data_IF_590088343327
#
_entry.id   IF_590088343327
#
_cell.length_a   1.000
_cell.length_b   1.000
_cell.length_c   1.000
_cell.angle_alpha   90.00
_cell.angle_beta   90.00
_cell.angle_gamma   90.00
#
_symmetry.space_group_name_H-M   'P 1'
#
loop_
_entity.id
_entity.type
_entity.pdbx_description
1 polymer ?
#
# COMPACT_ATOMS: atom_id res chain seq x y z
N UNK A 1 18.16 -18.64 -0.82
CA UNK A 1 16.91 -18.99 -0.73
C UNK A 1 16.22 -17.32 -0.47
N UNK A 2 16.83 -17.16 0.40
CA UNK A 2 16.16 -15.50 0.92
C UNK A 2 15.91 -14.74 -0.15
N UNK A 3 16.24 -14.74 -0.87
CA UNK A 3 15.98 -14.00 -2.29
C UNK A 3 14.91 -14.52 -3.01
N UNK A 4 14.32 -15.48 -3.30
CA UNK A 4 13.54 -15.93 -3.88
C UNK A 4 11.68 -14.93 -2.96
N UNK A 5 11.96 -15.51 -2.03
CA UNK A 5 10.84 -14.72 -0.92
C UNK A 5 10.54 -13.52 -0.99
N UNK A 6 12.00 -12.59 -0.58
CA UNK A 6 12.05 -11.49 -1.24
C UNK A 6 11.51 -10.64 -2.01
N UNK A 7 11.70 -11.57 -3.43
CA UNK A 7 11.12 -10.74 -4.28
C UNK A 7 9.40 -11.34 -4.58
N UNK A 8 8.67 -12.24 -4.45
CA UNK A 8 7.32 -12.62 -4.45
C UNK A 8 6.94 -11.79 -2.99
N UNK A 9 7.47 -11.72 -2.16
CA UNK A 9 7.04 -10.18 -1.59
C UNK A 9 6.99 -8.86 -1.75
N UNK A 10 8.11 -8.69 -2.48
CA UNK A 10 8.00 -7.36 -2.77
C UNK A 10 7.18 -7.09 -4.14
N UNK A 11 7.39 -8.13 -4.86
CA UNK A 11 6.06 -8.37 -5.79
C UNK A 11 4.77 -8.38 -6.07
N UNK A 12 4.21 -8.94 -4.55
CA UNK A 12 2.80 -9.03 -4.08
C UNK A 12 2.81 -7.73 -3.60
N UNK A 13 3.19 -7.10 -2.62
CA UNK A 13 3.45 -5.26 -1.96
C UNK A 13 3.07 -4.82 -3.25
N UNK A 14 3.61 -4.53 -4.12
CA UNK A 14 4.29 -3.69 -5.25
C UNK A 14 2.97 -3.60 -6.22
N UNK A 15 2.14 -5.35 -6.26
CA UNK A 15 0.83 -5.24 -6.44
C UNK A 15 -0.57 -5.00 -6.32
N UNK A 16 -0.34 -5.19 -4.89
CA UNK A 16 -1.07 -4.33 -4.02
C UNK A 16 -1.26 -2.93 -3.85
N UNK A 17 -0.21 -2.15 -3.64
CA UNK A 17 0.21 -0.45 -3.74
C UNK A 17 -0.17 -0.20 -4.94
N UNK A 18 0.05 -0.54 -5.89
CA UNK A 18 -0.29 -0.50 -7.95
C UNK A 18 -1.85 -0.61 -7.66
N UNK A 19 -2.12 -1.53 -7.53
CA UNK A 19 -3.51 -1.80 -8.03
C UNK A 19 -4.36 -0.94 -7.40
N UNK A 20 -3.70 -0.85 -5.73
CA UNK A 20 -4.69 0.00 -5.32
C UNK A 20 -4.70 1.73 -5.57
N UNK A 21 -3.82 1.81 -5.80
CA UNK A 21 -3.43 3.42 -6.42
C UNK A 21 -4.00 4.03 -7.51
N UNK A 22 -4.13 3.11 -8.61
CA UNK A 22 -3.80 3.13 -9.87
C UNK A 22 -5.59 3.25 -9.96
N UNK A 23 -6.52 2.30 -9.52
CA UNK A 23 -7.86 2.17 -9.59
C UNK A 23 -8.72 3.64 -8.33
N UNK A 24 -7.94 3.31 -7.57
CA UNK A 24 -8.59 4.04 -6.45
C UNK A 24 -8.69 5.75 -6.89
N UNK A 25 -7.75 6.03 -7.73
CA UNK A 25 -7.65 7.49 -7.85
C UNK A 25 -8.53 7.87 -9.35
N UNK A 26 -8.41 6.89 -9.90
CA UNK A 26 -9.62 7.29 -10.94
C UNK A 26 -11.28 6.71 -10.02
N UNK A 27 -11.60 6.00 -9.17
CA UNK A 27 -12.63 5.92 -8.69
C UNK A 27 -13.00 7.28 -7.84
N UNK A 28 -11.74 8.39 -7.06
CA UNK A 28 -12.15 9.24 -6.59
C UNK A 28 -12.22 10.41 -7.51
N UNK A 29 -12.05 10.56 -7.73
CA UNK A 29 -11.90 11.67 -9.07
C UNK A 29 -13.16 11.36 -10.31
N UNK A 30 -13.71 10.88 -10.38
CA UNK A 30 -14.97 9.71 -11.49
C UNK A 30 -16.28 9.98 -10.08
N UNK A 31 -16.22 11.02 -8.78
CA UNK A 31 -17.34 11.20 -8.38
C UNK A 31 -18.20 9.67 -7.83
N UNK A 32 -17.37 8.99 -7.00
CA UNK A 32 -18.29 8.13 -5.83
C UNK A 32 -19.27 8.65 -5.46
N UNK A 33 -20.75 8.00 -5.42
CA UNK A 33 -21.55 8.48 -4.61
C UNK A 33 -22.08 8.30 -3.61
N UNK A 34 -21.15 7.87 -2.85
CA UNK A 34 -20.64 8.61 -1.69
C UNK A 34 -19.93 10.23 -1.78
N UNK A 35 -19.11 10.74 -2.01
CA UNK A 35 -18.72 12.05 -2.13
C UNK A 35 -19.38 12.63 -2.42
N UNK A 36 -20.32 12.33 -3.94
CA UNK A 36 -21.31 13.75 -4.29
C UNK A 36 -22.59 13.86 -3.00
N UNK A 37 -22.92 13.01 -2.33
CA UNK A 37 -23.52 13.11 -1.27
C UNK A 37 -23.70 13.43 -0.21
N UNK A 38 -22.23 13.91 -0.06
CA UNK A 38 -21.56 14.56 1.33
C UNK A 38 -22.28 15.82 1.59
N UNK A 39 -22.50 16.36 2.88
CA UNK A 39 -22.57 17.84 3.03
C UNK A 39 -21.39 18.29 2.84
N UNK A 40 -21.59 20.07 2.55
CA UNK A 40 -20.14 20.96 2.63
C UNK A 40 -19.50 20.57 4.24
N UNK A 41 -19.82 20.13 5.31
CA UNK A 41 -19.69 19.84 6.18
C UNK A 41 -19.04 18.32 6.32
N UNK A 42 -19.69 17.64 5.79
CA UNK A 42 -19.02 16.31 5.87
C UNK A 42 -17.73 16.20 4.86
N UNK A 43 -17.91 17.15 3.77
CA UNK A 43 -16.58 17.22 2.50
C UNK A 43 -15.41 17.61 3.45
N UNK A 44 -15.09 18.99 4.62
CA UNK A 44 -14.54 19.02 4.45
C UNK A 44 -13.93 18.33 5.81
N UNK A 45 -14.74 17.10 6.88
CA UNK A 45 -14.21 16.80 7.19
C UNK A 45 -13.78 14.91 6.97
N UNK A 46 -14.24 14.60 5.02
CA UNK A 46 -13.65 13.70 4.78
C UNK A 46 -12.52 14.16 4.04
N UNK A 47 -11.91 15.43 3.65
CA UNK A 47 -10.97 16.04 3.25
C UNK A 47 -9.77 15.73 3.91
N UNK A 48 -9.99 16.06 5.44
CA UNK A 48 -9.15 16.07 6.73
C UNK A 48 -8.70 14.94 7.02
N UNK A 49 -9.86 13.86 6.95
CA UNK A 49 -9.42 12.18 7.33
C UNK A 49 -8.52 11.51 6.29
N UNK A 50 -8.69 12.21 4.48
CA UNK A 50 -8.08 11.92 3.51
C UNK A 50 -6.66 12.14 3.95
N UNK A 51 -6.15 13.25 3.80
CA UNK A 51 -5.03 14.14 4.37
C UNK A 51 -4.21 13.43 4.99
N UNK A 52 -5.11 13.19 6.62
CA UNK A 52 -4.68 12.55 7.51
C UNK A 52 -3.82 11.33 7.05
N UNK A 53 -4.46 10.49 6.44
CA UNK A 53 -4.28 9.04 6.01
C UNK A 53 -3.50 9.27 4.88
N UNK A 54 -3.10 9.76 4.09
CA UNK A 54 -2.39 10.11 2.67
C UNK A 54 -0.62 10.41 3.68
N UNK A 55 -0.54 11.49 4.38
CA UNK A 55 0.34 12.22 5.29
C UNK A 55 0.97 10.68 6.08
N UNK A 56 0.21 9.91 6.96
CA UNK A 56 0.75 8.49 7.64
C UNK A 56 1.33 7.47 6.41
N UNK A 57 0.89 7.54 5.17
CA UNK A 57 1.14 6.77 4.61
C UNK A 57 3.06 7.10 3.80
N UNK A 58 2.36 8.52 3.34
CA UNK A 58 3.82 9.21 3.06
C UNK A 58 4.69 9.18 4.16
N UNK A 59 4.68 8.89 5.47
CA UNK A 59 5.49 9.02 6.63
C UNK A 59 6.23 7.42 6.81
N UNK A 60 5.44 6.88 6.38
CA UNK A 60 5.85 4.99 6.79
C UNK A 60 6.80 4.92 5.64
N UNK A 61 6.36 5.68 4.33
CA UNK A 61 7.16 5.28 2.94
C UNK A 61 8.29 5.93 3.39
N UNK A 62 8.29 7.12 3.82
CA UNK A 62 10.09 7.87 4.08
C UNK A 62 10.88 6.59 5.18
N UNK A 63 10.25 6.46 6.27
CA UNK A 63 10.58 5.38 7.33
C UNK A 63 10.87 4.45 6.43
N UNK A 64 10.43 3.94 5.78
CA UNK A 64 10.61 2.49 5.06
C UNK A 64 11.65 2.75 3.92
N UNK A 65 12.07 3.79 3.59
CA UNK A 65 13.21 4.10 2.66
C UNK A 65 14.63 4.42 3.43
N UNK A 66 14.34 4.55 4.45
CA UNK A 66 15.25 4.46 5.81
C UNK A 66 16.08 3.65 5.69
N UNK A 67 15.26 2.80 6.16
CA UNK A 67 15.60 1.35 6.68
C UNK A 67 15.70 0.79 5.74
N UNK A 68 15.51 1.03 4.53
CA UNK A 68 15.73 -0.25 3.26
C UNK A 68 17.15 0.58 2.90
N UNK A 69 17.46 2.11 2.86
CA UNK A 69 19.23 2.29 2.76
C UNK A 69 19.86 1.69 3.83
N UNK A 70 19.46 1.77 5.12
CA UNK A 70 20.24 1.07 6.41
C UNK A 70 20.76 -0.43 5.78
N UNK A 71 19.74 -1.54 5.38
CA UNK A 71 19.59 -2.74 4.94
C UNK A 71 20.80 -2.40 4.06
N UNK A 72 20.55 -1.69 2.92
CA UNK A 72 21.72 -2.07 1.53
C UNK A 72 23.32 -1.71 2.48
N UNK A 73 23.65 -0.80 2.55
CA UNK A 73 24.68 -0.51 3.34
C UNK A 73 24.97 -1.37 4.60
N UNK A 74 24.21 -1.96 5.27
CA UNK A 74 24.94 -3.26 5.72
C UNK A 74 25.16 -4.57 5.37
N UNK A 75 23.93 -5.02 4.61
CA UNK A 75 24.36 -6.01 3.55
C UNK A 75 25.93 -5.80 2.12
N UNK A 76 26.23 -5.32 1.73
CA UNK A 76 26.79 -4.42 1.05
C UNK A 76 27.91 -4.42 2.11
N UNK A 77 28.43 -4.35 3.22
CA UNK A 77 29.39 -4.11 4.44
C UNK A 77 29.61 -5.63 4.69
N UNK A 78 28.91 -6.35 4.86
CA UNK A 78 28.94 -7.39 5.41
C UNK A 78 28.96 -8.84 4.49
N UNK A 79 28.12 -8.67 3.14
CA UNK A 79 28.16 -9.86 2.40
C UNK A 79 27.67 -9.25 1.05
N UNK A 80 28.81 -8.85 0.15
CA UNK A 80 28.63 -7.79 -1.15
C UNK A 80 28.78 -8.99 -1.75
N UNK A 81 27.99 -10.33 -2.23
CA UNK A 81 28.17 -11.19 -3.11
C UNK A 81 26.63 -11.28 -3.53
N UNK A 82 25.65 -11.08 -2.61
CA UNK A 82 24.47 -10.65 -3.18
C UNK A 82 23.84 -9.92 -4.86
N UNK A 83 23.11 -10.92 -5.26
CA UNK A 83 22.61 -10.02 -6.93
C UNK A 83 21.88 -9.10 -6.46
N UNK A 84 22.15 -7.91 -7.48
CA UNK A 84 21.56 -6.74 -7.38
C UNK A 84 19.59 -6.84 -7.15
N UNK A 85 19.11 -7.58 -8.05
CA UNK A 85 17.42 -8.12 -7.95
C UNK A 85 17.31 -8.22 -6.89
N UNK A 86 18.44 -9.21 -6.20
CA UNK A 86 18.19 -9.44 -4.38
C UNK A 86 18.09 -8.23 -3.82
N UNK A 87 18.45 -7.26 -3.84
CA UNK A 87 18.90 -6.03 -2.95
C UNK A 87 17.85 -5.18 -3.55
N UNK A 88 17.11 -4.62 -4.67
CA UNK A 88 16.22 -4.02 -4.88
C UNK A 88 14.70 -4.97 -3.92
N UNK A 89 14.81 -5.83 -4.69
CA UNK A 89 13.87 -7.08 -3.78
C UNK A 89 13.24 -6.85 -2.45
N UNK A 90 14.60 -6.88 -1.94
CA UNK A 90 14.77 -6.69 -0.07
C UNK A 90 14.43 -5.08 -0.27
N UNK A 91 15.29 -4.22 -0.66
CA UNK A 91 14.87 -2.61 -0.75
C UNK A 91 12.83 -2.49 -0.45
N UNK A 92 12.28 -2.70 -1.56
CA UNK A 92 11.07 -2.66 -2.07
C UNK A 92 10.46 -3.13 -1.21
N UNK A 93 10.50 -4.75 -0.48
CA UNK A 93 9.52 -5.61 0.28
C UNK A 93 9.80 -4.75 1.90
N UNK A 94 11.18 -4.24 2.14
CA UNK A 94 11.24 -3.24 3.86
C UNK A 94 10.36 -2.13 3.53
N UNK A 95 10.73 -1.28 2.60
CA UNK A 95 9.98 -0.09 2.05
C UNK A 95 8.45 -0.30 2.46
N UNK A 96 8.01 -0.95 1.63
CA UNK A 96 6.19 -1.31 1.37
C UNK A 96 5.48 -2.05 2.59
N UNK A 97 6.20 -3.25 3.30
CA UNK A 97 5.92 -3.59 4.69
C UNK A 97 6.18 -2.63 5.65
N UNK A 98 7.08 -2.07 5.62
CA UNK A 98 7.14 -0.62 6.75
C UNK A 98 5.99 0.24 6.30
N UNK A 99 5.85 0.57 5.13
CA UNK A 99 4.66 1.56 4.96
C UNK A 99 3.63 1.00 5.61
N UNK A 100 3.06 -0.33 5.08
CA UNK A 100 1.61 -1.11 5.60
C UNK A 100 1.99 -0.88 7.08
N UNK A 101 2.58 -1.64 7.69
CA UNK A 101 2.59 -1.50 9.09
C UNK A 101 2.77 -0.13 10.40
N UNK A 102 3.80 0.42 9.76
CA UNK A 102 3.80 1.83 10.05
C UNK A 102 2.13 2.69 9.62
N UNK A 103 1.34 2.43 8.71
CA UNK A 103 -0.26 3.29 8.64
C UNK A 103 -0.90 2.73 9.25
N UNK A 104 -0.71 1.09 9.86
CA UNK A 104 -1.82 0.42 10.83
C UNK A 104 -1.29 0.44 12.14
N UNK A 105 -0.44 1.02 12.70
CA UNK A 105 -0.08 0.78 14.05
C UNK A 105 -0.06 2.09 14.52
N UNK A 106 -0.28 3.57 13.30
CA UNK A 106 -0.47 4.49 13.61
C UNK A 106 -1.84 5.11 14.29
N UNK A 107 -1.88 5.60 15.07
CA UNK A 107 -3.44 5.85 15.78
C UNK A 107 -3.75 6.97 14.83
N UNK A 108 -5.40 6.95 14.32
CA UNK A 108 -5.77 7.75 13.28
C UNK A 108 -6.94 8.75 14.65
N UNK A 109 -6.85 9.75 13.81
CA UNK A 109 -7.58 11.40 14.63
C UNK A 109 -9.13 10.46 14.70
N UNK A 110 -9.52 10.59 13.42
CA UNK A 110 -10.97 10.53 13.50
C UNK A 110 -11.83 8.83 12.41
N UNK A 111 -12.89 9.22 12.06
CA UNK A 111 -13.37 8.00 11.29
C UNK A 111 -14.41 8.49 10.72
N UNK A 112 -15.05 8.67 9.59
CA UNK A 112 -15.69 9.13 8.43
C UNK A 112 -17.24 8.57 9.04
N UNK A 113 -17.03 7.55 9.72
CA UNK A 113 -18.60 6.87 10.18
C UNK A 113 -19.15 7.40 10.83
N UNK A 114 -18.58 7.78 12.06
CA UNK A 114 -19.41 8.70 13.02
C UNK A 114 -20.12 10.36 11.92
N UNK A 115 -19.94 10.69 11.43
CA UNK A 115 -20.75 11.69 10.75
C UNK A 115 -21.85 11.21 9.14
N UNK A 116 -21.33 10.10 9.37
CA UNK A 116 -22.49 9.48 8.11
C UNK A 116 -24.25 9.09 8.30
N UNK A 117 -24.38 9.50 7.66
CA UNK A 117 -26.01 8.84 7.46
C UNK A 117 -26.33 7.62 7.05
N UNK A 118 -27.41 6.41 7.16
CA UNK A 118 -27.54 5.28 6.84
C UNK A 118 -27.33 5.14 5.72
N UNK A 119 -27.57 5.58 4.68
CA UNK A 119 -27.29 5.59 3.23
C UNK A 119 -25.89 5.74 2.82
N UNK A 120 -25.25 7.05 3.18
CA UNK A 120 -23.79 6.94 2.92
C UNK A 120 -23.11 6.05 3.49
N UNK A 121 -23.29 5.73 5.06
CA UNK A 121 -22.58 4.24 5.64
C UNK A 121 -22.28 3.65 4.72
N UNK A 122 -23.49 2.91 4.41
CA UNK A 122 -23.59 1.82 3.53
C UNK A 122 -22.57 1.94 2.00
N UNK A 123 -22.42 3.14 1.57
CA UNK A 123 -21.76 3.72 0.47
C UNK A 123 -20.28 3.65 0.79
N UNK A 124 -20.18 4.02 1.78
CA UNK A 124 -18.44 3.71 2.84
C UNK A 124 -18.01 2.73 3.27
N UNK A 125 -18.79 1.61 3.64
CA UNK A 125 -18.54 0.45 3.64
C UNK A 125 -18.77 -0.20 2.01
N UNK A 126 -19.50 -0.11 1.47
CA UNK A 126 -19.08 -0.58 -0.28
C UNK A 126 -17.78 -0.37 -0.72
N UNK A 127 -17.19 1.14 -0.48
CA UNK A 127 -16.09 1.83 -0.91
C UNK A 127 -14.91 0.82 -0.39
N UNK A 128 -14.72 0.76 1.02
CA UNK A 128 -14.10 0.18 1.41
C UNK A 128 -13.65 -1.56 1.38
N UNK A 129 -15.22 -2.26 1.36
CA UNK A 129 -14.69 -3.53 0.62
C UNK A 129 -14.23 -3.37 -0.96
N UNK A 130 -14.08 -2.56 -1.82
CA UNK A 130 -13.69 -2.69 -2.99
C UNK A 130 -12.60 -2.33 -3.02
N UNK A 131 -11.72 -1.49 -1.83
CA UNK A 131 -10.44 -1.04 -1.72
C UNK A 131 -9.86 -2.44 -1.42
N UNK A 132 -10.15 -3.10 -0.19
CA UNK A 132 -10.04 -4.55 0.06
C UNK A 132 -9.80 -5.45 -1.10
N UNK A 133 -10.53 -5.78 -1.63
CA UNK A 133 -10.89 -6.65 -2.99
C UNK A 133 -9.82 -6.56 -3.66
N UNK A 134 -9.26 -4.71 -3.93
CA UNK A 134 -8.10 -4.62 -4.97
C UNK A 134 -6.91 -4.51 -4.58
N UNK A 135 -6.88 -4.20 -3.05
CA UNK A 135 -5.42 -4.80 -2.43
C UNK A 135 -5.04 -6.21 -2.33
N UNK A 136 -6.54 -7.22 -1.92
CA UNK A 136 -5.76 -8.30 -2.33
C UNK A 136 -5.54 -9.10 -3.74
N UNK A 137 -6.53 -8.20 -4.41
CA UNK A 137 -6.27 -9.03 -5.95
C UNK A 137 -4.84 -8.33 -6.64
N UNK A 138 -4.16 -6.97 -5.54
CA UNK A 138 -3.30 -6.53 -6.44
C UNK A 138 -1.74 -7.66 -5.75
N UNK A 139 -2.32 -7.84 -4.35
CA UNK A 139 -1.45 -8.53 -3.75
C UNK A 139 -1.14 -10.21 -4.50
N UNK A 140 -2.11 -10.45 -4.96
CA UNK A 140 -1.94 -11.91 -5.78
C UNK A 140 -1.57 -12.00 -7.11
N UNK A 141 -1.99 -11.13 -7.57
CA UNK A 141 -1.77 -10.90 -9.07
C UNK A 141 -0.02 -10.29 -9.26
N UNK A 142 0.46 -9.31 -8.10
CA UNK A 142 1.55 -9.33 -7.46
C UNK A 142 2.73 -10.80 -7.49
N UNK A 143 2.26 -10.59 -6.39
CA UNK A 143 2.71 -12.38 -6.07
C UNK A 143 3.07 -12.93 -7.23
N UNK A 144 1.81 -13.44 -7.78
CA UNK A 144 2.09 -14.44 -8.69
C UNK A 144 3.06 -14.54 -9.85
N UNK A 145 2.86 -12.84 -10.29
CA UNK A 145 4.06 -12.54 -11.16
C UNK A 145 5.22 -12.70 -11.02
N UNK A 146 5.53 -12.47 -10.02
CA UNK A 146 7.04 -12.60 -9.39
C UNK A 146 7.74 -14.06 -9.07
N UNK A 147 6.54 -14.60 -8.87
CA UNK A 147 7.39 -16.44 -8.60
C UNK A 147 7.10 -16.33 -9.87
N UNK A 148 6.18 -16.83 -11.18
CA UNK A 148 6.21 -17.14 -12.89
C UNK A 148 7.45 -16.54 -13.16
N UNK A 149 7.68 -15.29 -13.03
CA UNK A 149 8.90 -14.79 -13.60
C UNK A 149 10.24 -15.42 -12.91
N UNK A 150 10.22 -15.39 -11.50
CA UNK A 150 11.58 -16.20 -10.88
C UNK A 150 11.76 -17.47 -11.31
N UNK A 151 10.75 -18.09 -11.81
CA UNK A 151 10.73 -20.12 -12.05
C UNK A 151 11.32 -19.51 -13.78
N UNK A 152 10.97 -19.03 -14.57
CA UNK A 152 10.90 -18.72 -16.24
C UNK A 152 12.36 -17.73 -16.05
N UNK A 153 13.38 -17.43 -15.16
CA UNK A 153 14.95 -17.08 -15.52
C UNK A 153 15.58 -17.99 -14.42
N UNK A 154 15.02 -19.01 -13.91
CA UNK A 154 15.73 -20.26 -13.17
C UNK A 154 16.24 -20.72 -14.52
N UNK A 155 17.41 -20.52 -14.70
CA UNK A 155 18.17 -21.97 -15.78
C UNK A 155 19.24 -22.29 -14.70
#
# INVERSE_FOLDING_TARGET
MVCGSSCVLAGALLGGFGLTSLLSAKYEREGSTLVTSLSDEQRVKYAEISDERRKLSTQGMLIGALLALGYLVFSRATDGTQSWLCLICNAIAITLATTYFYYILMPKSDRMVRYLNPNQLEAHLAKGRAYQLRWTGGLLLGGAAAFFLGQAFRK
#
